data_IF_815251212176
#
_entry.id   IF_815251212176
#
_cell.length_a   1.000
_cell.length_b   1.000
_cell.length_c   1.000
_cell.angle_alpha   90.00
_cell.angle_beta   90.00
_cell.angle_gamma   90.00
#
_symmetry.space_group_name_H-M   'P 1'
#
loop_
_entity.id
_entity.type
_entity.pdbx_description
1 polymer ?
#
# COMPACT_ATOMS: atom_id res chain seq x y z
N UNK A 1 5.59 -12.17 5.89
CA UNK A 1 4.41 -11.77 5.36
C UNK A 1 4.71 -11.60 3.76
N UNK A 2 3.32 -11.60 2.99
CA UNK A 2 3.74 -11.29 1.50
C UNK A 2 2.67 -10.78 1.01
N UNK A 3 3.20 -9.32 0.58
CA UNK A 3 2.01 -8.42 -0.07
C UNK A 3 1.47 -9.05 -1.59
N UNK A 4 0.28 -8.83 -1.93
CA UNK A 4 0.12 -9.58 -2.76
C UNK A 4 -0.70 -8.67 -3.65
N UNK A 5 -1.60 -7.52 -2.99
CA UNK A 5 -1.83 -6.39 -3.87
C UNK A 5 -2.15 -4.94 -2.82
N UNK A 6 -2.57 -4.01 -3.81
CA UNK A 6 -2.77 -2.47 -3.22
C UNK A 6 -3.80 -2.01 -3.70
N UNK A 7 -5.05 -1.94 -3.17
CA UNK A 7 -5.90 -0.87 -3.92
C UNK A 7 -6.09 0.37 -3.46
N UNK A 8 -5.90 1.21 -4.38
CA UNK A 8 -5.84 2.88 -3.65
C UNK A 8 -7.42 3.46 -4.16
N UNK A 9 -8.37 4.34 -3.44
CA UNK A 9 -8.54 5.12 -3.94
C UNK A 9 -9.02 6.66 -3.22
N UNK A 10 -9.00 7.71 -3.89
CA UNK A 10 -8.58 9.28 -3.75
C UNK A 10 -7.41 9.25 -2.83
N UNK A 11 -6.06 9.10 -3.34
CA UNK A 11 -5.28 8.55 -2.41
C UNK A 11 -3.87 9.54 -3.28
N UNK A 12 -4.06 10.64 -2.99
CA UNK A 12 -3.41 11.78 -3.44
C UNK A 12 -3.13 11.83 -5.08
N UNK A 13 -1.90 11.81 -5.67
CA UNK A 13 -2.12 11.57 -6.96
C UNK A 13 -2.76 10.40 -7.11
N UNK A 14 -3.19 9.12 -6.78
CA UNK A 14 -4.27 8.07 -7.39
C UNK A 14 -5.45 8.52 -6.99
N UNK A 15 -6.60 7.90 -7.99
CA UNK A 15 -7.87 8.28 -8.17
C UNK A 15 -7.93 6.99 -7.74
N UNK A 16 -7.95 5.93 -8.93
CA UNK A 16 -8.96 4.39 -8.41
C UNK A 16 -7.38 3.71 -9.17
N UNK A 17 -6.60 3.10 -8.53
CA UNK A 17 -5.60 2.13 -8.98
C UNK A 17 -5.97 0.94 -8.34
N UNK A 18 -5.29 -0.39 -8.86
CA UNK A 18 -4.81 -1.21 -8.35
C UNK A 18 -3.63 -2.01 -8.91
N UNK A 19 -2.35 -2.19 -7.49
CA UNK A 19 -1.19 -2.31 -7.67
C UNK A 19 -0.85 -4.11 -7.37
N UNK A 20 -0.72 -5.00 -8.49
CA UNK A 20 -0.59 -6.27 -8.12
C UNK A 20 1.22 -6.30 -7.33
N UNK A 21 1.40 -7.64 -6.22
CA UNK A 21 2.95 -7.42 -5.86
C UNK A 21 3.46 -8.87 -6.46
N UNK A 22 4.56 -8.94 -7.46
CA UNK A 22 4.84 -10.31 -7.95
C UNK A 22 5.99 -10.56 -6.55
N UNK A 23 6.37 -11.94 -6.59
CA UNK A 23 6.98 -12.36 -5.50
C UNK A 23 8.30 -12.01 -5.77
N UNK A 24 9.35 -12.19 -4.95
CA UNK A 24 10.44 -11.11 -4.83
C UNK A 24 10.58 -10.01 -4.52
N UNK A 25 11.40 -9.32 -5.46
CA UNK A 25 11.77 -7.86 -5.00
C UNK A 25 11.13 -7.11 -6.03
N UNK A 26 10.70 -5.51 -5.75
CA UNK A 26 10.18 -4.66 -6.66
C UNK A 26 10.61 -3.76 -6.57
N UNK A 27 10.56 -3.14 -8.07
CA UNK A 27 11.71 -1.34 -7.65
C UNK A 27 10.22 -0.98 -8.21
N UNK A 28 9.96 0.03 -7.23
CA UNK A 28 9.13 1.26 -7.64
C UNK A 28 10.13 2.92 -8.07
N UNK A 29 10.02 2.52 -10.03
CA UNK A 29 10.49 3.63 -10.28
C UNK A 29 9.83 4.74 -11.03
N UNK A 30 10.70 5.80 -11.59
CA UNK A 30 9.61 7.05 -11.79
C UNK A 30 10.08 8.48 -11.28
N UNK A 31 9.85 9.41 -12.20
CA UNK A 31 9.97 11.08 -12.12
C UNK A 31 9.61 11.18 -10.46
N UNK A 32 10.83 12.50 -10.14
CA UNK A 32 10.21 13.20 -9.00
C UNK A 32 8.77 13.48 -8.76
N UNK A 33 7.79 13.41 -7.79
CA UNK A 33 6.44 13.46 -7.38
C UNK A 33 5.55 12.26 -8.34
N UNK A 34 6.10 11.29 -9.14
CA UNK A 34 5.32 10.29 -9.52
C UNK A 34 4.34 9.28 -8.47
N UNK A 35 4.19 9.97 -7.37
CA UNK A 35 3.73 9.41 -6.68
C UNK A 35 4.46 7.52 -5.21
N UNK A 36 5.29 7.18 -6.04
CA UNK A 36 6.36 6.21 -5.26
C UNK A 36 6.26 6.17 -4.16
N UNK A 37 6.33 7.18 -3.05
CA UNK A 37 6.66 7.03 -1.81
C UNK A 37 4.88 7.03 -1.37
N UNK A 38 4.08 7.75 -2.10
CA UNK A 38 2.63 7.53 -1.77
C UNK A 38 2.46 6.18 -1.49
N UNK A 39 3.06 5.22 -2.73
CA UNK A 39 2.64 3.78 -2.81
C UNK A 39 2.95 3.24 -1.15
N UNK A 40 4.57 3.27 -1.07
CA UNK A 40 5.10 3.21 0.34
C UNK A 40 3.91 3.35 1.58
N UNK A 41 3.61 4.86 1.22
CA UNK A 41 2.62 5.37 2.91
C UNK A 41 1.83 4.72 2.96
N UNK A 42 1.06 4.15 1.31
CA UNK A 42 -0.69 3.39 1.77
C UNK A 42 -0.31 2.35 2.37
N UNK A 43 0.62 1.25 2.10
CA UNK A 43 1.25 0.33 2.44
C UNK A 43 1.43 0.08 3.84
N UNK A 44 2.17 0.91 4.69
CA UNK A 44 2.44 1.62 6.19
C UNK A 44 0.75 1.65 6.65
N UNK A 45 0.32 2.53 6.27
CA UNK A 45 -1.02 2.87 6.90
C UNK A 45 -1.90 1.67 6.37
N UNK A 46 -2.03 0.61 5.46
CA UNK A 46 -2.97 -0.13 5.37
C UNK A 46 -2.54 -1.62 6.58
N UNK A 47 -1.25 -1.32 6.55
CA UNK A 47 -0.64 -2.54 8.01
C UNK A 47 -0.66 -1.92 9.24
N UNK A 48 -0.28 -0.96 9.67
CA UNK A 48 -0.54 -0.14 10.81
C UNK A 48 -1.62 0.61 11.07
N UNK A 49 -2.20 1.39 10.32
CA UNK A 49 -3.34 2.42 10.60
C UNK A 49 -2.36 3.60 10.72
N UNK A 50 -3.09 4.55 11.48
CA UNK A 50 -2.69 5.73 11.79
C UNK A 50 -1.73 6.38 12.52
N UNK A 51 -0.73 5.57 13.14
CA UNK A 51 -0.13 5.70 13.96
C UNK A 51 0.96 7.23 13.57
N UNK A 52 1.56 7.50 12.38
CA UNK A 52 2.43 8.38 12.43
C UNK A 52 1.67 9.64 11.06
N UNK A 53 0.87 9.11 10.09
CA UNK A 53 -0.25 10.17 9.74
C UNK A 53 -1.78 9.78 9.50
N UNK A 54 -2.10 10.62 10.09
CA UNK A 54 -3.89 11.04 9.67
C UNK A 54 -4.45 10.50 8.19
N UNK A 55 -5.74 9.73 8.27
CA UNK A 55 -6.00 9.17 6.97
C UNK A 55 -6.27 10.31 5.84
N UNK A 56 -6.79 11.48 6.11
CA UNK A 56 -6.55 12.75 5.62
C UNK A 56 -5.59 13.11 5.08
N UNK A 57 -4.08 13.06 5.68
CA UNK A 57 -3.11 13.42 5.04
C UNK A 57 -2.75 12.48 3.39
N UNK A 58 -3.33 11.59 3.55
CA UNK A 58 -3.35 10.71 2.41
C UNK A 58 -4.75 11.29 1.41
N UNK A 59 -5.39 11.53 1.69
CA UNK A 59 -6.25 12.21 1.02
C UNK A 59 -6.09 13.28 -0.31
N UNK A 60 -7.04 12.76 -1.19
CA UNK A 60 -6.75 13.40 -2.90
C UNK A 60 -7.13 14.96 -2.37
N UNK A 61 -6.78 15.64 -2.75
CA UNK A 61 -7.33 16.62 -3.06
C UNK A 61 -8.51 17.68 -3.79
N UNK A 62 -9.82 18.04 -2.94
CA UNK A 62 -10.87 17.42 -3.70
C UNK A 62 -11.76 16.48 -3.61
N UNK A 63 -11.15 15.42 -2.66
CA UNK A 63 -11.98 14.58 -2.48
C UNK A 63 -12.37 14.68 -0.74
N UNK A 64 -13.25 14.06 -0.13
CA UNK A 64 -13.85 14.02 0.96
C UNK A 64 -14.00 12.78 1.31
N UNK A 65 -13.28 11.38 0.70
CA UNK A 65 -12.89 10.23 1.85
C UNK A 65 -11.80 9.30 0.41
N UNK A 66 -11.15 8.51 1.35
CA UNK A 66 -10.32 7.92 0.62
C UNK A 66 -10.31 6.35 1.38
N UNK A 67 -9.86 5.46 0.80
CA UNK A 67 -9.52 3.91 0.79
C UNK A 67 -8.29 3.55 0.25
N UNK A 68 -7.66 2.68 1.52
CA UNK A 68 -6.79 1.97 1.07
C UNK A 68 -7.21 0.18 1.55
N UNK A 69 -6.94 -0.85 0.24
CA UNK A 69 -7.56 -2.42 1.12
C UNK A 69 -5.66 -2.68 0.26
N UNK A 70 -5.38 -3.73 1.76
CA UNK A 70 -4.84 -4.81 1.10
C UNK A 70 -4.99 -6.43 1.19
N UNK A 71 -4.31 -6.94 0.27
CA UNK A 71 -4.50 -8.67 0.19
C UNK A 71 -2.83 -9.41 0.55
N UNK A 72 -2.91 -9.47 1.77
CA UNK A 72 -1.31 -10.25 1.82
C UNK A 72 -1.72 -11.82 2.65
N UNK A 73 -0.97 -12.47 2.41
CA UNK A 73 -0.60 -14.04 2.80
C UNK A 73 0.61 -14.20 3.97
N UNK A 74 0.32 -14.79 5.11
CA UNK A 74 1.14 -15.06 5.97
C UNK A 74 2.00 -16.65 5.31
N UNK A 75 3.48 -16.58 5.61
CA UNK A 75 4.40 -17.41 5.35
C UNK A 75 3.92 -18.54 6.77
N UNK A 76 3.56 -19.56 6.53
CA UNK A 76 3.20 -20.95 7.08
C UNK A 76 4.81 -21.41 7.85
N UNK A 77 5.23 -21.19 8.96
CA UNK A 77 6.60 -22.17 9.38
C UNK A 77 5.73 -23.33 9.38
N UNK A 78 6.91 -23.83 8.22
CA UNK A 78 7.22 -25.79 8.08
C UNK A 78 7.53 -25.57 9.75
N UNK A 79 7.46 -26.52 10.36
CA UNK A 79 8.12 -27.04 12.05
C UNK A 79 8.67 -28.25 11.13
N UNK A 80 9.44 -28.25 11.15
CA UNK A 80 10.67 -29.76 10.95
C UNK A 80 10.61 -30.39 12.12
N UNK A 81 9.36 -31.56 12.13
CA UNK A 81 9.16 -32.20 13.38
C UNK A 81 10.51 -33.84 12.71
N UNK A 82 11.55 -33.30 13.18
CA UNK A 82 12.51 -34.54 13.41
C UNK A 82 11.82 -35.83 14.01
#
# INVERSE_FOLDING_TARGET
>A
MLLKSLKLNNIRSYNNQEILFPSGSVLLSGDIGAGKSTILQSIEYSLFGSRHKTGEALLRNGENSNCTKRKQRYKKHRQHKE
#
